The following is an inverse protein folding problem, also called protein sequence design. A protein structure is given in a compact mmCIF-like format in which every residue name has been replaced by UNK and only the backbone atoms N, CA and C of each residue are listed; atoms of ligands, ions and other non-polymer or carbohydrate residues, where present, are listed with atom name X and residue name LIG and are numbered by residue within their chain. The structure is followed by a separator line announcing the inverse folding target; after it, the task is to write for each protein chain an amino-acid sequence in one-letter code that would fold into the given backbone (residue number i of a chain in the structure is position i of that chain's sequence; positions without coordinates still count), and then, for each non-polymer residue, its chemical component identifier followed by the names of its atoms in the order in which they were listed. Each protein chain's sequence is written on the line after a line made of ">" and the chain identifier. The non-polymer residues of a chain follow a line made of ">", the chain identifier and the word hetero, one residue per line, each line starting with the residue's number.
data_IF_282539420006
#
_entry.id   IF_282539420006
#
_cell.length_a   1.000
_cell.length_b   1.000
_cell.length_c   1.000
_cell.angle_alpha   90.00
_cell.angle_beta   90.00
_cell.angle_gamma   90.00
#
_symmetry.space_group_name_H-M   'P 1'
#
loop_
_entity.id
_entity.type
_entity.pdbx_description
1 polymer ?
#
# COMPACT_ATOMS: atom_id res chain seq x y z
N UNK A 1 10.31 -3.63 -5.25
CA UNK A 1 10.59 -3.36 -3.89
C UNK A 1 10.82 -2.19 -4.07
N UNK A 2 10.03 -1.32 -3.21
CA UNK A 2 10.32 -0.12 -2.90
C UNK A 2 11.46 0.13 -2.41
N UNK A 3 12.64 1.40 -2.59
CA UNK A 3 13.60 1.97 -1.95
C UNK A 3 13.26 2.29 -0.85
N UNK A 4 13.93 1.98 0.68
CA UNK A 4 13.93 2.28 1.83
C UNK A 4 14.48 3.99 1.76
N UNK A 5 13.58 4.88 1.80
CA UNK A 5 14.34 6.24 2.13
C UNK A 5 13.33 6.48 3.71
N UNK A 6 14.52 7.32 4.41
CA UNK A 6 13.93 7.79 6.25
C UNK A 6 13.90 9.26 5.64
N UNK A 7 12.91 9.72 6.45
CA UNK A 7 12.10 11.02 6.92
C UNK A 7 11.82 11.25 8.07
N UNK A 8 11.64 12.75 8.24
CA UNK A 8 11.17 13.27 9.42
C UNK A 8 9.51 12.87 9.72
N UNK A 9 9.10 12.52 10.66
CA UNK A 9 8.02 12.39 10.95
C UNK A 9 6.99 12.68 12.21
N UNK A 10 5.93 13.00 12.41
CA UNK A 10 5.07 13.78 13.42
C UNK A 10 4.39 12.01 13.91
N UNK A 11 5.23 11.78 15.24
CA UNK A 11 4.91 10.58 15.98
C UNK A 11 2.33 10.88 16.34
N UNK A 12 2.34 12.24 16.63
CA UNK A 12 1.03 12.29 16.66
C UNK A 12 0.22 11.61 15.28
N UNK A 13 0.90 12.09 14.01
CA UNK A 13 0.06 11.97 13.05
C UNK A 13 0.62 10.71 12.59
N UNK A 14 1.26 10.05 12.58
CA UNK A 14 1.29 8.99 12.40
C UNK A 14 0.52 7.88 13.36
N UNK A 15 0.03 8.19 14.84
CA UNK A 15 -0.81 7.19 15.60
C UNK A 15 -1.99 7.48 14.69
N UNK A 16 -2.42 8.60 14.72
CA UNK A 16 -3.59 8.69 14.21
C UNK A 16 -3.87 8.42 12.69
N UNK A 17 -2.81 8.44 11.87
CA UNK A 17 -2.85 7.96 10.58
C UNK A 17 -3.38 6.61 10.21
N UNK A 18 -2.55 5.88 11.22
CA UNK A 18 -2.42 4.13 11.39
C UNK A 18 -3.84 3.69 12.66
N UNK A 19 -5.05 4.62 13.11
CA UNK A 19 -5.64 4.36 13.86
C UNK A 19 -7.33 4.03 13.28
N UNK A 20 -6.76 4.62 11.78
CA UNK A 20 -7.92 4.35 10.92
C UNK A 20 -7.33 3.53 9.13
N UNK A 21 -7.99 2.73 9.42
CA UNK A 21 -7.51 2.03 7.88
C UNK A 21 -7.74 2.43 6.90
N UNK A 22 -9.39 3.53 6.84
CA UNK A 22 -9.28 4.09 5.64
C UNK A 22 -8.18 5.61 5.47
N UNK A 23 -7.68 5.59 6.51
CA UNK A 23 -6.43 6.88 6.26
C UNK A 23 -5.68 6.31 5.03
N UNK A 24 -5.45 4.88 5.10
CA UNK A 24 -4.34 4.03 4.44
C UNK A 24 -5.07 4.34 3.06
N UNK A 25 -5.89 3.78 2.87
CA UNK A 25 -6.71 2.93 1.75
C UNK A 25 -7.03 4.52 0.73
N UNK A 26 -7.37 5.46 1.32
CA UNK A 26 -6.97 6.65 0.62
C UNK A 26 -5.92 7.35 0.32
N UNK A 27 -4.57 6.64 0.85
CA UNK A 27 -3.70 6.59 -0.12
C UNK A 27 -3.14 5.83 -1.34
N UNK A 28 -4.12 4.89 -1.28
CA UNK A 28 -4.02 3.94 -2.34
C UNK A 28 -4.77 4.59 -3.58
N UNK A 29 -3.84 4.77 -5.10
CA UNK A 29 -4.36 4.97 -6.19
C UNK A 29 -5.74 4.73 -6.87
N UNK A 30 -6.42 5.05 -7.23
CA UNK A 30 -7.54 4.85 -8.13
C UNK A 30 -8.65 3.98 -6.94
N UNK A 31 -8.57 3.59 -5.43
CA UNK A 31 -9.66 3.34 -5.04
C UNK A 31 -10.96 3.74 -5.23
N UNK A 32 -11.54 2.71 -5.13
CA UNK A 32 -13.72 3.00 -4.72
C UNK A 32 -14.19 2.42 -3.72
N UNK A 33 -15.83 2.73 -3.65
CA UNK A 33 -16.53 1.75 -2.41
C UNK A 33 -15.43 0.93 -1.44
N UNK A 34 -14.86 2.21 -0.72
CA UNK A 34 -14.41 1.49 0.67
C UNK A 34 -15.39 1.25 1.48
N UNK A 35 -15.42 0.01 2.15
CA UNK A 35 -16.24 -0.32 3.06
C UNK A 35 -15.38 -1.17 4.31
N UNK A 36 -15.32 -0.18 5.25
CA UNK A 36 -14.19 -0.30 6.02
C UNK A 36 -13.18 -1.13 6.00
N UNK A 37 -12.76 -2.26 6.10
CA UNK A 37 -11.26 -2.88 5.14
C UNK A 37 -11.37 -3.30 4.28
N UNK A 38 -12.56 -3.72 3.62
CA UNK A 38 -12.75 -3.93 2.05
C UNK A 38 -13.10 -2.65 1.09
N UNK A 39 -12.23 -2.96 -0.03
CA UNK A 39 -12.75 -1.30 -1.28
C UNK A 39 -12.48 -1.90 -2.17
N UNK A 40 -12.72 -1.88 -3.80
CA UNK A 40 -12.62 -1.71 -5.49
C UNK A 40 -11.12 -0.71 -5.82
N UNK A 41 -10.78 -1.39 -6.39
CA UNK A 41 -9.16 -0.70 -7.05
C UNK A 41 -9.73 -0.95 -8.78
N UNK A 42 -9.82 0.41 -9.18
CA UNK A 42 -9.88 0.31 -10.74
C UNK A 42 -7.68 0.09 -11.14
N UNK A 43 -7.76 -0.97 -11.38
CA UNK A 43 -6.12 -1.34 -11.78
C UNK A 43 -6.01 -1.14 -13.10
N UNK A 44 -5.37 -0.89 -13.87
CA UNK A 44 -4.48 -0.63 -15.10
C UNK A 44 -3.50 -1.31 -15.81
N UNK A 45 -3.40 -2.53 -16.32
CA UNK A 45 -2.39 -3.78 -16.70
C UNK A 45 -2.31 -3.77 -18.05
N UNK A 46 -1.63 -3.22 -18.21
CA UNK A 46 -1.05 -2.65 -19.78
C UNK A 46 -2.41 -2.08 -20.84
N UNK A 47 -2.62 -2.73 -21.74
CA UNK A 47 -4.16 -1.41 -22.30
C UNK A 47 -5.02 -1.94 -21.94
N UNK A 48 -5.31 -3.09 -20.73
CA UNK A 48 -6.41 -3.31 -20.12
C UNK A 48 -7.05 -2.61 -18.59
N UNK A 49 -8.09 -3.06 -18.12
CA UNK A 49 -8.35 -2.32 -17.22
C UNK A 49 -9.95 -2.86 -16.05
N UNK A 50 -9.12 -3.26 -15.55
CA UNK A 50 -9.95 -3.77 -14.34
C UNK A 50 -10.60 -3.39 -12.87
N UNK A 51 -11.59 -3.65 -12.47
CA UNK A 51 -11.89 -3.49 -10.88
C UNK A 51 -11.60 -4.85 -10.18
N UNK A 52 -11.14 -4.41 -9.50
CA UNK A 52 -10.55 -5.69 -8.19
C UNK A 52 -11.18 -5.27 -6.91
N UNK A 53 -11.79 -6.28 -6.50
CA UNK A 53 -11.54 -6.31 -5.03
C UNK A 53 -10.25 -6.67 -4.15
N UNK A 54 -10.27 -5.53 -3.40
CA UNK A 54 -8.88 -6.09 -2.47
C UNK A 54 -9.96 -5.58 -0.65
N UNK A 55 -8.44 -6.16 0.54
CA UNK A 55 -9.04 -6.08 1.81
C UNK A 55 -7.74 -5.57 2.10
N UNK A 56 -7.51 -5.04 3.34
CA UNK A 56 -6.60 -4.52 4.18
C UNK A 56 -6.87 -4.33 5.62
N UNK A 57 -5.10 -5.15 6.14
CA UNK A 57 -5.22 -5.59 7.34
C UNK A 57 -3.63 -4.70 8.10
N UNK A 58 -4.13 -4.20 9.24
CA UNK A 58 -3.13 -3.70 10.10
C UNK A 58 -2.67 -4.10 11.21
N UNK A 59 -1.37 -4.44 11.58
CA UNK A 59 -0.71 -4.72 12.82
C UNK A 59 0.02 -3.89 13.43
N UNK A 60 -0.33 -3.24 14.29
CA UNK A 60 0.84 -2.34 15.01
C UNK A 60 1.39 -3.12 16.13
N UNK A 61 3.17 -2.83 16.38
CA UNK A 61 4.12 -3.79 16.90
C UNK A 61 5.35 -2.26 17.35
N UNK A 62 5.31 -1.95 18.87
CA UNK A 62 5.97 -0.58 19.27
C UNK A 62 5.71 -0.14 18.40
N UNK A 63 7.26 -0.05 17.57
CA UNK A 63 7.58 1.43 16.74
C UNK A 63 7.59 1.08 15.15
N UNK A 64 6.70 -0.17 15.13
CA UNK A 64 6.33 -0.78 13.46
C UNK A 64 4.26 -0.53 13.53
N UNK A 65 4.65 -0.42 12.29
CA UNK A 65 2.98 -0.45 11.48
C UNK A 65 3.20 -1.46 10.05
N UNK A 66 2.51 -2.35 10.46
CA UNK A 66 2.73 -3.01 8.89
C UNK A 66 0.97 -3.24 8.80
N UNK A 67 1.27 -3.36 7.25
CA UNK A 67 -0.16 -3.08 6.35
C UNK A 67 0.21 -4.37 5.41
N UNK A 68 -1.24 -5.21 5.88
CA UNK A 68 -1.18 -6.16 4.42
C UNK A 68 -2.05 -6.04 3.77
N UNK A 69 -1.90 -6.20 2.28
CA UNK A 69 -3.12 -5.74 1.04
C UNK A 69 -3.61 -7.19 0.65
N UNK A 70 -4.73 -7.68 0.31
CA UNK A 70 -4.68 -8.79 -0.46
C UNK A 70 -5.61 -8.26 -1.65
N UNK A 71 -5.66 -8.29 -3.19
CA UNK A 71 -5.90 -8.09 -4.06
C UNK A 71 -6.13 -9.21 -4.59
N UNK A 72 -7.50 -9.32 -5.15
CA UNK A 72 -7.95 -10.40 -6.19
C UNK A 72 -8.74 -9.84 -7.28
N UNK A 73 -7.88 -10.42 -8.51
CA UNK A 73 -7.94 -9.91 -9.92
C UNK A 73 -8.25 -11.39 -10.44
N UNK A 74 -8.98 -10.95 -11.75
CA UNK A 74 -9.06 -12.74 -12.63
C UNK A 74 -8.11 -13.34 -12.99
N UNK A 75 -7.64 -14.50 -12.40
CA UNK A 75 -6.76 -15.27 -12.39
C UNK A 75 -5.24 -15.21 -11.95
N UNK A 76 -5.78 -14.00 -10.84
CA UNK A 76 -4.04 -13.43 -10.21
C UNK A 76 -4.59 -12.91 -8.72
N UNK A 77 -4.36 -13.47 -7.85
CA UNK A 77 -3.80 -12.78 -6.25
C UNK A 77 -2.86 -12.05 -5.94
N UNK A 78 -2.74 -10.71 -5.66
CA UNK A 78 -1.65 -10.02 -5.31
C UNK A 78 -1.70 -9.99 -3.76
N UNK A 79 -0.63 -10.25 -3.15
CA UNK A 79 -0.42 -9.78 -1.60
C UNK A 79 0.61 -8.27 -1.66
N UNK A 80 0.56 -7.49 -0.63
CA UNK A 80 1.43 -6.38 -0.23
C UNK A 80 1.64 -6.48 0.93
N UNK A 81 2.70 -6.41 1.29
CA UNK A 81 3.50 -6.22 2.42
C UNK A 81 3.78 -4.65 2.91
N UNK A 82 3.68 -4.03 3.85
CA UNK A 82 4.13 -2.48 3.54
C UNK A 82 4.34 -2.21 5.54
N UNK A 83 5.59 -2.13 5.45
CA UNK A 83 5.83 -1.67 6.80
C UNK A 83 6.58 -0.22 7.11
N UNK A 84 6.18 0.34 8.28
CA UNK A 84 6.44 1.39 8.63
C UNK A 84 7.47 0.99 9.42
N UNK A 85 8.53 1.97 9.73
CA UNK A 85 9.78 1.45 10.78
C UNK A 85 9.80 2.73 11.54
N UNK A 86 10.11 2.98 12.74
CA UNK A 86 10.17 4.65 13.25
C UNK A 86 11.31 4.67 14.21
N UNK A 87 12.11 5.54 13.74
CA UNK A 87 13.33 5.57 15.07
C UNK A 87 14.00 6.64 15.17
N UNK A 88 14.15 7.28 16.85
CA UNK A 88 14.67 8.88 16.48
C UNK A 88 13.81 10.29 15.65
N UNK A 89 12.57 9.44 16.14
CA UNK A 89 11.14 10.51 14.64
C UNK A 89 11.87 10.64 13.17
N UNK A 90 12.40 9.79 12.64
CA UNK A 90 12.31 9.39 11.58
C UNK A 90 11.42 7.77 11.15
N UNK A 91 11.13 7.93 10.00
CA UNK A 91 9.60 7.13 9.69
C UNK A 91 10.68 6.60 8.62
N UNK A 92 11.08 5.00 7.99
CA UNK A 92 10.97 4.28 6.69
C UNK A 92 10.15 3.32 6.57
N UNK A 93 9.57 3.42 5.05
CA UNK A 93 8.86 2.81 4.12
C UNK A 93 9.60 1.60 3.85
N UNK A 94 9.05 0.34 4.21
CA UNK A 94 9.50 -0.62 3.53
C UNK A 94 7.96 -1.35 2.36
N UNK A 95 8.45 -1.51 1.64
CA UNK A 95 7.33 -2.79 0.74
C UNK A 95 8.05 -3.17 -0.50
N UNK A 96 7.01 -4.81 -0.31
CA UNK A 96 7.02 -5.54 -1.19
C UNK A 96 5.47 -6.32 -1.58
N UNK A 97 5.51 -7.12 -2.34
CA UNK A 97 4.31 -7.77 -2.92
C UNK A 97 5.02 -9.29 -3.13
N UNK A 98 3.69 -10.17 -3.23
CA UNK A 98 3.77 -11.49 -4.63
C UNK A 98 2.51 -11.48 -5.04
N UNK A 99 2.93 -12.38 -6.24
CA UNK A 99 1.86 -12.31 -7.34
C UNK A 99 1.63 -14.10 -7.22
N UNK A 100 0.54 -14.47 -7.00
CA UNK A 100 0.07 -15.85 -7.51
C UNK A 100 -0.93 -16.13 -8.30
N UNK A 101 -1.16 -17.30 -8.89
CA UNK A 101 -2.63 -18.07 -9.62
C UNK A 101 -2.27 -18.19 -11.31
N UNK A 102 -2.84 -18.66 -11.91
CA UNK A 102 -2.57 -19.05 -13.54
C UNK A 102 -2.58 -18.52 -14.80
N UNK A 103 -2.98 -16.71 -14.29
CA UNK A 103 -2.65 -15.63 -14.91
C UNK A 103 -1.28 -14.94 -14.70
N UNK A 104 -0.58 -15.60 -13.59
CA UNK A 104 0.94 -14.31 -13.48
C UNK A 104 1.71 -14.81 -14.38
N UNK A 105 1.96 -15.87 -14.99
CA UNK A 105 3.01 -16.13 -16.22
C UNK A 105 2.71 -15.09 -17.14
N UNK A 106 1.72 -14.77 -17.49
CA UNK A 106 1.02 -14.14 -18.51
C UNK A 106 1.20 -12.94 -18.35
N UNK A 107 1.30 -12.44 -17.59
CA UNK A 107 0.83 -10.47 -17.06
C UNK A 107 1.90 -10.35 -16.00
N UNK A 108 3.00 -11.17 -15.58
CA UNK A 108 3.27 -10.71 -14.50
C UNK A 108 4.81 -9.37 -14.75
N UNK A 109 5.57 -9.73 -15.81
CA UNK A 109 6.06 -7.98 -16.09
C UNK A 109 4.99 -6.64 -16.26
N UNK A 110 3.95 -7.17 -16.42
CA UNK A 110 2.64 -5.94 -16.59
C UNK A 110 2.47 -5.37 -14.88
N UNK A 111 2.44 -6.74 -14.27
CA UNK A 111 1.98 -6.21 -12.81
C UNK A 111 3.28 -5.70 -12.21
N UNK A 112 4.42 -6.08 -12.20
CA UNK A 112 5.48 -5.41 -11.84
C UNK A 112 5.38 -3.75 -11.64
N UNK A 113 5.18 -3.26 -13.01
CA UNK A 113 5.32 -2.16 -13.43
C UNK A 113 3.74 -1.19 -12.40
N UNK A 114 2.89 -2.00 -12.76
CA UNK A 114 1.61 -1.11 -12.20
C UNK A 114 1.72 -1.41 -10.86
N UNK A 115 2.00 -2.41 -9.69
CA UNK A 115 1.98 -2.59 -8.26
C UNK A 115 3.23 -1.41 -7.89
N UNK A 116 4.17 -1.41 -8.47
CA UNK A 116 5.82 -0.38 -8.48
C UNK A 116 4.96 1.07 -8.42
N UNK A 117 4.64 1.28 -9.07
CA UNK A 117 4.14 2.70 -9.42
C UNK A 117 2.70 3.03 -8.36
N UNK A 118 2.02 1.72 -8.22
CA UNK A 118 0.95 1.88 -7.31
C UNK A 118 1.47 2.38 -5.68
N UNK A 119 2.43 1.51 -5.56
CA UNK A 119 3.16 1.37 -3.78
C UNK A 119 3.90 2.92 -3.95
N UNK A 120 4.52 3.33 -4.79
CA UNK A 120 5.20 4.32 -4.70
C UNK A 120 4.77 5.60 -4.68
N UNK A 121 3.37 5.36 -5.32
CA UNK A 121 2.62 6.80 -5.35
C UNK A 121 1.77 6.89 -3.59
N UNK A 122 1.68 5.47 -3.17
CA UNK A 122 0.84 5.16 -1.68
C UNK A 122 1.68 5.58 -0.96
N UNK A 123 3.44 5.27 -1.18
CA UNK A 123 4.14 5.33 0.12
C UNK A 123 4.53 7.20 -0.08
N UNK A 124 4.24 7.71 -1.18
CA UNK A 124 4.45 9.16 -1.26
C UNK A 124 3.15 9.71 -0.36
N UNK A 125 2.21 9.53 -0.80
CA UNK A 125 0.88 9.84 0.03
C UNK A 125 1.17 9.59 1.41
N UNK A 126 1.45 8.50 1.73
CA UNK A 126 1.74 8.16 3.46
C UNK A 126 2.68 9.04 4.06
N UNK A 127 3.90 9.53 2.98
CA UNK A 127 5.04 10.23 3.83
C UNK A 127 4.09 11.76 3.94
N UNK A 128 3.62 12.21 3.38
CA UNK A 128 2.96 14.00 2.71
C UNK A 128 2.14 13.56 4.23
N UNK A 129 1.29 12.78 4.65
CA UNK A 129 0.20 13.10 6.21
C UNK A 129 1.02 13.04 7.15
N UNK A 130 1.79 11.70 7.50
CA UNK A 130 2.77 11.55 8.39
C UNK A 130 4.16 13.14 9.05
N UNK A 131 4.53 12.82 7.57
CA UNK A 131 5.46 13.74 7.78
C UNK A 131 5.58 14.95 9.35
N UNK A 132 6.67 15.53 9.67
CA UNK A 132 6.50 17.29 10.54
C UNK A 132 6.60 17.82 9.24
N UNK A 133 5.87 18.85 9.33
CA UNK A 133 5.96 20.21 8.68
C UNK A 133 7.02 20.78 9.20
N UNK A 134 8.30 20.85 8.31
CA UNK A 134 9.51 21.96 8.50
C UNK A 134 9.17 23.29 8.77
#
# INVERSE_FOLDING_TARGET
>A
MIKTETFSIDQNKVKDFYSNSSNFINCIPNVKDINGNQFKLNAIVGAMQFTVDAELTQQTNNNQYLTFIKINGPGVTINITSKLTIQDNQGSIDADYTAEGPAVSMVGGLLDSTINTMMNQTSECIKKKISSKS
#
